data_IF_273762108175
#
_entry.id   IF_273762108175
#
_cell.length_a   1.000
_cell.length_b   1.000
_cell.length_c   1.000
_cell.angle_alpha   90.00
_cell.angle_beta   90.00
_cell.angle_gamma   90.00
#
_symmetry.space_group_name_H-M   'P 1'
#
loop_
_entity.id
_entity.type
_entity.pdbx_description
1 polymer ?
#
# COMPACT_ATOMS: atom_id res chain seq x y z
N UNK A 1 15.68 -15.79 -2.79
CA UNK A 1 14.70 -16.78 -2.57
C UNK A 1 14.74 -16.75 -4.02
N UNK A 2 14.64 -18.69 -4.29
CA UNK A 2 14.60 -19.45 -5.09
C UNK A 2 13.15 -19.13 -6.34
N UNK A 3 11.89 -18.66 -5.83
CA UNK A 3 10.60 -18.10 -6.39
C UNK A 3 11.23 -17.05 -7.09
N UNK A 4 11.43 -16.16 -5.79
CA UNK A 4 11.57 -14.67 -7.37
C UNK A 4 12.77 -14.67 -8.28
N UNK A 5 13.65 -15.25 -8.03
CA UNK A 5 14.91 -15.14 -8.79
C UNK A 5 14.62 -16.43 -10.16
N UNK A 6 13.91 -17.49 -9.75
CA UNK A 6 13.60 -18.26 -10.99
C UNK A 6 12.88 -17.31 -11.56
N UNK A 7 11.27 -16.96 -11.00
CA UNK A 7 10.57 -16.29 -11.98
C UNK A 7 11.06 -15.29 -12.84
N UNK A 8 11.93 -14.08 -12.46
CA UNK A 8 12.75 -12.82 -13.00
C UNK A 8 13.23 -13.65 -14.06
N UNK A 9 14.04 -14.73 -13.68
CA UNK A 9 15.25 -15.58 -14.61
C UNK A 9 14.85 -15.58 -16.01
N UNK A 10 12.99 -16.12 -15.65
CA UNK A 10 12.16 -16.99 -17.14
C UNK A 10 11.46 -15.41 -17.98
N UNK A 11 11.19 -14.52 -16.78
CA UNK A 11 10.28 -13.47 -17.16
C UNK A 11 11.52 -12.80 -18.12
N UNK A 12 12.61 -12.45 -17.60
CA UNK A 12 14.01 -12.02 -18.54
C UNK A 12 14.06 -12.62 -20.13
N UNK A 13 14.16 -13.74 -19.61
CA UNK A 13 14.56 -14.93 -21.13
C UNK A 13 13.68 -14.73 -22.21
N UNK A 14 12.07 -14.66 -21.29
CA UNK A 14 10.60 -14.33 -22.14
C UNK A 14 10.83 -13.62 -22.93
N UNK A 15 11.70 -12.15 -22.76
CA UNK A 15 11.24 -10.58 -23.40
C UNK A 15 9.96 -10.26 -22.77
N UNK A 16 9.33 -10.89 -22.08
CA UNK A 16 7.88 -10.03 -21.74
C UNK A 16 7.80 -9.09 -21.26
N UNK A 17 9.48 -8.62 -20.24
CA UNK A 17 9.37 -7.45 -19.53
C UNK A 17 10.08 -6.14 -20.10
N UNK A 18 10.72 -6.33 -21.67
CA UNK A 18 11.13 -5.20 -22.47
C UNK A 18 10.61 -4.26 -22.49
N UNK A 19 8.97 -3.92 -22.74
CA UNK A 19 8.14 -3.01 -22.47
C UNK A 19 8.09 -2.51 -21.50
N UNK A 20 8.39 -2.96 -20.08
CA UNK A 20 8.43 -2.21 -19.03
C UNK A 20 9.47 -1.14 -18.83
N UNK A 21 9.10 0.00 -18.72
CA UNK A 21 10.30 1.03 -17.70
C UNK A 21 10.44 0.94 -16.65
N UNK A 22 10.24 0.07 -15.91
CA UNK A 22 10.16 0.25 -14.24
C UNK A 22 10.91 -0.85 -13.54
N UNK A 23 11.50 -1.31 -12.36
CA UNK A 23 12.00 -2.20 -12.16
C UNK A 23 11.09 -3.46 -11.49
N UNK A 24 10.67 -4.51 -11.20
CA UNK A 24 10.24 -5.63 -10.65
C UNK A 24 10.98 -5.95 -9.09
N UNK A 25 9.84 -5.45 -8.05
CA UNK A 25 10.39 -6.32 -6.98
C UNK A 25 9.89 -7.54 -6.71
N UNK A 26 10.49 -8.49 -5.85
CA UNK A 26 10.09 -9.83 -5.34
C UNK A 26 8.83 -9.67 -4.44
N UNK A 27 8.78 -8.39 -3.73
CA UNK A 27 6.97 -8.16 -3.41
C UNK A 27 6.17 -8.55 -4.85
N UNK A 28 6.05 -7.76 -6.14
CA UNK A 28 5.46 -8.37 -7.01
C UNK A 28 5.20 -9.50 -7.81
N UNK A 29 6.02 -10.62 -7.43
CA UNK A 29 5.61 -11.89 -7.31
C UNK A 29 5.00 -12.84 -6.48
N UNK A 30 5.39 -12.08 -5.32
CA UNK A 30 4.44 -12.32 -4.37
C UNK A 30 2.98 -12.77 -4.03
N UNK A 31 2.27 -10.85 -4.81
CA UNK A 31 1.26 -10.68 -4.91
C UNK A 31 0.44 -11.32 -5.05
N UNK A 32 -1.03 -12.00 -4.64
CA UNK A 32 -2.01 -12.75 -4.78
C UNK A 32 -1.63 -14.24 -4.69
N UNK A 33 -0.09 -14.27 -4.47
CA UNK A 33 0.29 -15.78 -4.21
C UNK A 33 -0.29 -16.06 -3.44
N UNK A 34 -0.94 -17.77 -2.94
CA UNK A 34 -1.46 -18.74 -1.75
C UNK A 34 -0.37 -19.62 -2.05
N UNK A 35 0.29 -20.15 -1.41
CA UNK A 35 1.29 -21.48 -0.95
C UNK A 35 1.41 -21.94 0.96
N UNK A 36 1.67 -23.45 0.52
CA UNK A 36 1.82 -23.99 1.34
C UNK A 36 3.11 -24.09 1.68
N UNK A 37 3.95 -24.04 2.64
CA UNK A 37 5.45 -24.64 2.90
C UNK A 37 5.39 -25.55 3.94
N UNK A 38 6.06 -26.46 4.39
CA UNK A 38 5.91 -27.45 4.77
C UNK A 38 7.51 -28.32 4.83
N UNK A 39 8.17 -28.07 5.92
CA UNK A 39 9.63 -28.72 6.11
C UNK A 39 9.62 -29.96 7.08
N UNK A 40 10.35 -30.69 6.68
CA UNK A 40 11.10 -31.53 8.09
C UNK A 40 12.34 -31.60 8.48
N UNK A 41 12.83 -31.33 9.99
CA UNK A 41 13.70 -31.03 9.83
C UNK A 41 14.22 -31.35 11.30
N UNK A 42 15.30 -32.72 11.30
CA UNK A 42 15.47 -33.31 12.24
C UNK A 42 15.87 -32.97 13.75
N UNK A 43 16.41 -31.55 13.87
CA UNK A 43 16.75 -30.81 15.06
C UNK A 43 15.93 -29.24 14.64
N UNK A 44 15.02 -29.32 14.98
CA UNK A 44 14.38 -27.61 14.52
C UNK A 44 14.67 -26.78 15.58
N UNK A 45 15.54 -25.76 15.85
CA UNK A 45 15.93 -24.43 16.37
C UNK A 45 14.44 -23.63 15.84
N UNK A 46 13.84 -22.82 16.95
CA UNK A 46 13.43 -21.65 17.00
C UNK A 46 13.77 -20.78 17.63
N UNK A 47 13.54 -19.08 16.85
CA UNK A 47 13.94 -17.89 17.48
C UNK A 47 12.72 -17.86 18.55
N UNK A 48 12.70 -17.70 19.59
CA UNK A 48 11.62 -17.33 20.89
C UNK A 48 10.81 -18.45 21.32
N UNK A 49 10.10 -18.00 22.42
CA UNK A 49 9.63 -18.88 23.59
C UNK A 49 8.30 -19.77 22.21
N UNK A 50 8.18 -19.00 21.46
CA UNK A 50 6.44 -19.08 20.83
C UNK A 50 6.66 -20.23 19.32
N UNK A 51 8.48 -20.66 19.34
CA UNK A 51 8.03 -21.47 18.07
C UNK A 51 7.71 -21.09 16.57
N UNK A 52 7.61 -19.77 16.41
CA UNK A 52 7.37 -19.26 15.34
C UNK A 52 7.76 -18.90 14.24
N UNK A 53 8.85 -18.54 14.29
CA UNK A 53 10.19 -18.43 13.54
C UNK A 53 10.99 -19.80 13.34
N UNK A 54 11.55 -20.19 12.40
CA UNK A 54 12.60 -21.31 12.34
C UNK A 54 14.24 -20.83 11.63
N UNK A 55 14.80 -20.93 12.85
CA UNK A 55 16.02 -20.68 13.22
C UNK A 55 17.31 -21.53 12.08
N UNK A 56 16.76 -22.99 11.92
CA UNK A 56 17.58 -23.31 11.06
C UNK A 56 17.80 -22.92 9.63
N UNK A 57 19.39 -22.14 9.49
CA UNK A 57 19.42 -21.51 8.37
C UNK A 57 19.73 -22.37 7.01
N UNK A 58 20.56 -23.44 7.42
CA UNK A 58 20.98 -24.86 6.61
C UNK A 58 19.84 -25.03 6.29
N UNK A 59 18.42 -25.25 6.18
CA UNK A 59 16.91 -25.58 5.73
C UNK A 59 16.33 -24.20 4.48
N UNK A 60 17.42 -23.16 4.46
CA UNK A 60 16.97 -22.26 3.83
C UNK A 60 17.41 -22.56 2.26
N UNK A 61 18.61 -22.99 1.79
CA UNK A 61 19.53 -23.73 0.99
C UNK A 61 18.64 -24.35 0.59
N UNK A 62 18.19 -25.90 0.86
CA UNK A 62 17.60 -26.97 0.09
C UNK A 62 16.12 -26.71 -0.28
N UNK A 63 15.97 -25.52 0.25
CA UNK A 63 14.14 -25.58 0.42
C UNK A 63 14.24 -24.43 -0.84
N UNK A 64 15.09 -23.67 -0.41
CA UNK A 64 15.37 -22.54 -1.76
C UNK A 64 15.44 -23.14 -3.48
N UNK A 65 16.62 -24.16 -2.99
CA UNK A 65 16.73 -24.94 -4.44
C UNK A 65 16.00 -26.07 -4.96
N UNK A 66 15.68 -26.42 -4.52
CA UNK A 66 13.84 -27.46 -4.67
C UNK A 66 12.96 -27.09 -5.20
N UNK A 67 12.62 -25.60 -4.93
CA UNK A 67 11.45 -24.91 -5.08
C UNK A 67 11.89 -24.08 -6.33
N UNK A 68 13.12 -24.07 -6.49
CA UNK A 68 13.96 -23.13 -8.24
C UNK A 68 13.77 -24.26 -9.22
N UNK A 69 14.54 -25.42 -8.83
CA UNK A 69 14.34 -26.71 -10.02
C UNK A 69 13.25 -27.07 -10.67
N UNK A 70 12.22 -27.15 -9.33
CA UNK A 70 11.10 -27.39 -9.69
C UNK A 70 10.01 -26.66 -10.54
N UNK A 71 10.25 -25.37 -10.10
CA UNK A 71 9.47 -23.93 -10.71
C UNK A 71 10.24 -23.83 -11.88
N UNK A 72 11.51 -23.77 -12.00
CA UNK A 72 11.83 -23.89 -13.53
C UNK A 72 11.49 -25.10 -14.70
N UNK A 73 11.54 -26.32 -14.22
CA UNK A 73 10.65 -27.37 -14.79
C UNK A 73 9.46 -27.13 -15.21
N UNK A 74 8.64 -26.75 -14.24
CA UNK A 74 7.34 -25.89 -14.27
C UNK A 74 6.81 -25.51 -15.56
N UNK A 75 7.49 -23.95 -15.39
CA UNK A 75 7.54 -23.04 -16.40
C UNK A 75 7.97 -23.09 -18.12
N UNK A 76 9.05 -24.14 -17.96
CA UNK A 76 9.06 -24.58 -19.55
C UNK A 76 8.12 -25.55 -19.41
N UNK A 77 7.45 -26.85 -19.34
CA UNK A 77 6.83 -27.43 -19.44
C UNK A 77 5.53 -26.86 -19.71
N UNK A 78 4.86 -25.94 -19.18
CA UNK A 78 3.68 -25.03 -18.90
C UNK A 78 3.80 -23.38 -19.82
N UNK A 79 4.65 -23.52 -20.37
CA UNK A 79 4.37 -21.57 -21.23
C UNK A 79 3.34 -20.99 -21.34
N UNK A 80 1.83 -21.68 -21.22
CA UNK A 80 0.53 -20.66 -21.22
C UNK A 80 0.60 -19.99 -19.38
N UNK A 81 0.78 -21.07 -18.93
CA UNK A 81 0.83 -20.98 -17.47
C UNK A 81 1.59 -20.11 -16.68
N UNK A 82 3.23 -20.26 -17.17
CA UNK A 82 4.22 -18.96 -17.44
C UNK A 82 3.88 -17.71 -17.67
N UNK A 83 3.31 -17.67 -18.72
CA UNK A 83 2.71 -16.32 -19.46
C UNK A 83 2.19 -15.95 -18.61
N UNK A 84 0.62 -16.12 -18.07
CA UNK A 84 -0.07 -15.81 -17.31
C UNK A 84 0.38 -15.60 -16.01
N UNK A 85 1.49 -16.04 -15.20
CA UNK A 85 1.78 -16.23 -14.53
C UNK A 85 3.09 -14.62 -14.49
N UNK A 86 3.34 -14.54 -15.33
CA UNK A 86 4.73 -13.21 -15.88
C UNK A 86 3.41 -12.07 -15.50
N UNK A 87 2.56 -12.06 -16.90
CA UNK A 87 1.50 -11.12 -17.17
C UNK A 87 1.05 -10.25 -15.67
N UNK A 88 0.27 -11.05 -14.49
CA UNK A 88 0.07 -11.19 -13.10
C UNK A 88 1.21 -10.39 -12.38
N UNK A 89 2.45 -10.81 -12.21
CA UNK A 89 3.25 -9.97 -11.81
C UNK A 89 4.02 -8.61 -12.87
N UNK A 90 3.41 -8.28 -13.63
CA UNK A 90 3.84 -7.29 -14.72
C UNK A 90 2.48 -5.82 -14.06
N UNK A 91 1.44 -6.54 -14.37
CA UNK A 91 0.35 -5.83 -13.50
C UNK A 91 0.71 -5.28 -11.95
N UNK A 92 0.58 -6.39 -11.18
CA UNK A 92 1.26 -5.81 -9.41
C UNK A 92 2.21 -4.71 -9.85
N UNK A 93 3.89 -5.10 -10.37
CA UNK A 93 4.60 -4.04 -10.76
C UNK A 93 4.05 -2.63 -11.31
N UNK A 94 2.90 -2.56 -12.01
CA UNK A 94 2.50 -1.43 -12.70
C UNK A 94 1.24 -0.90 -11.66
N UNK A 95 0.91 -1.92 -10.83
CA UNK A 95 -0.67 -1.29 -9.79
C UNK A 95 0.71 -0.75 -8.49
N UNK A 96 1.92 -1.16 -8.21
CA UNK A 96 2.96 -0.91 -7.53
C UNK A 96 3.39 0.76 -7.37
N UNK A 97 3.59 1.15 -8.73
CA UNK A 97 4.69 2.14 -9.33
C UNK A 97 3.13 3.29 -9.68
N UNK A 98 2.12 2.73 -9.95
CA UNK A 98 0.99 3.91 -9.95
C UNK A 98 0.73 4.12 -8.68
N UNK A 99 0.56 3.60 -7.60
CA UNK A 99 0.39 3.57 -6.14
C UNK A 99 1.21 4.70 -5.81
N UNK A 100 2.79 4.10 -5.62
CA UNK A 100 4.17 5.01 -5.90
C UNK A 100 3.73 6.37 -6.39
N UNK A 101 3.76 6.80 -7.53
CA UNK A 101 3.13 7.87 -8.36
C UNK A 101 2.11 8.49 -7.90
N UNK A 102 0.85 7.97 -7.59
CA UNK A 102 0.00 9.05 -6.93
C UNK A 102 0.21 8.97 -5.20
N UNK A 103 0.78 8.78 -4.84
CA UNK A 103 1.39 8.91 -3.23
C UNK A 103 2.27 10.27 -3.36
N UNK A 104 3.13 9.87 -4.17
CA UNK A 104 4.38 11.32 -4.86
C UNK A 104 3.49 12.66 -5.09
N UNK A 105 2.06 12.03 -5.98
CA UNK A 105 1.75 13.45 -6.35
C UNK A 105 0.66 14.27 -5.13
N UNK A 106 0.04 13.25 -4.21
CA UNK A 106 -0.41 13.58 -2.73
C UNK A 106 0.83 14.67 -2.21
N UNK A 107 1.55 14.10 -1.89
CA UNK A 107 3.02 14.77 -1.36
C UNK A 107 3.07 16.08 -2.30
N UNK A 108 3.77 16.14 -3.22
CA UNK A 108 4.12 17.15 -3.99
C UNK A 108 3.28 17.98 -3.73
N UNK A 109 1.89 17.95 -3.67
CA UNK A 109 1.19 19.52 -3.86
C UNK A 109 0.89 19.81 -2.49
N UNK A 110 1.67 19.08 -0.99
CA UNK A 110 1.96 19.53 0.06
C UNK A 110 2.69 20.35 0.15
N UNK A 111 3.92 19.96 -0.83
CA UNK A 111 5.61 20.93 -0.28
C UNK A 111 5.69 21.88 -0.91
N UNK A 112 5.47 22.01 -2.24
CA UNK A 112 5.75 23.42 -3.55
C UNK A 112 5.09 23.73 -3.75
N UNK A 113 3.15 23.86 -3.07
CA UNK A 113 2.28 25.20 -2.90
C UNK A 113 1.98 25.00 -1.63
N UNK A 114 1.61 26.58 -1.57
CA UNK A 114 1.14 26.70 0.23
C UNK A 114 -0.47 25.88 0.06
N UNK A 115 -0.49 24.65 0.44
CA UNK A 115 -1.08 23.77 -0.31
C UNK A 115 -2.62 23.87 1.02
N UNK A 116 -3.67 24.51 0.33
CA UNK A 116 -4.67 25.30 1.19
C UNK A 116 -4.94 23.35 1.12
N UNK A 117 -5.71 23.72 2.26
CA UNK A 117 -7.02 22.50 3.13
C UNK A 117 -8.02 22.44 1.85
N UNK A 118 -8.61 21.24 1.97
CA UNK A 118 -9.87 20.40 0.97
C UNK A 118 -10.76 22.25 0.70
N UNK A 119 -11.03 22.24 -0.29
CA UNK A 119 -12.11 23.66 -0.11
C UNK A 119 -13.15 23.13 0.09
N UNK A 120 -13.82 22.05 0.28
CA UNK A 120 -14.91 21.88 1.53
C UNK A 120 -14.33 21.71 2.74
N UNK A 121 -13.34 21.06 3.42
CA UNK A 121 -13.08 21.64 4.88
C UNK A 121 -13.56 22.79 5.44
N UNK A 122 -14.16 23.19 6.06
CA UNK A 122 -14.62 24.12 7.05
C UNK A 122 -13.31 23.74 8.65
N UNK A 123 -12.26 24.58 8.47
CA UNK A 123 -11.12 24.70 9.27
C UNK A 123 -11.90 25.18 10.65
N UNK A 124 -11.21 24.46 12.30
CA UNK A 124 -11.35 25.62 13.53
C UNK A 124 -10.35 26.38 13.26
N UNK A 125 -10.22 27.06 14.09
CA UNK A 125 -9.27 28.25 14.90
C UNK A 125 -7.64 28.23 15.60
N UNK A 126 -8.19 26.99 16.56
CA UNK A 126 -7.44 26.25 17.81
C UNK A 126 -6.30 25.74 16.49
N UNK A 127 -4.98 25.48 17.19
CA UNK A 127 -4.06 24.79 16.64
C UNK A 127 -3.73 24.37 17.01
N UNK A 128 -3.92 23.83 18.52
CA UNK A 128 -3.58 22.48 19.29
C UNK A 128 -4.22 21.36 18.76
N UNK A 129 -3.71 20.34 18.06
CA UNK A 129 -4.35 19.02 17.77
C UNK A 129 -4.92 17.97 18.66
N UNK A 130 -4.53 18.67 19.81
CA UNK A 130 -4.88 17.68 21.14
C UNK A 130 -6.52 17.99 21.42
N UNK A 131 -6.35 19.38 21.17
CA UNK A 131 -8.19 20.07 21.53
C UNK A 131 -8.78 20.24 20.62
N UNK A 132 -7.95 20.18 18.97
CA UNK A 132 -9.17 20.04 17.75
C UNK A 132 -9.56 18.74 17.56
N UNK A 133 -10.70 18.73 16.91
CA UNK A 133 -11.88 17.54 16.40
C UNK A 133 -12.29 17.85 14.92
N UNK A 134 -12.42 16.79 14.25
CA UNK A 134 -12.77 16.77 12.58
C UNK A 134 -14.14 15.87 13.02
N UNK A 135 -15.10 16.36 11.88
CA UNK A 135 -16.17 15.57 11.92
C UNK A 135 -16.59 14.90 10.37
N UNK A 136 -16.34 13.60 10.14
CA UNK A 136 -16.48 13.42 8.53
C UNK A 136 -17.95 13.49 8.45
N UNK A 137 -18.88 14.23 7.44
CA UNK A 137 -20.09 13.99 7.15
C UNK A 137 -20.79 13.72 5.64
N UNK A 138 -21.88 12.85 5.72
CA UNK A 138 -22.25 11.99 4.57
C UNK A 138 -23.09 14.02 3.84
N UNK A 139 -22.52 14.44 3.08
CA UNK A 139 -22.88 15.42 1.91
C UNK A 139 -23.08 16.91 2.45
N UNK A 140 -23.26 18.12 1.32
CA UNK A 140 -22.86 19.29 1.54
C UNK A 140 -24.34 19.68 2.13
N UNK A 141 -25.23 19.25 2.70
CA UNK A 141 -26.41 19.77 2.84
C UNK A 141 -26.30 19.58 4.64
N UNK A 142 -25.66 18.04 5.05
CA UNK A 142 -25.27 17.94 6.31
C UNK A 142 -24.01 18.73 6.84
N UNK A 143 -23.48 18.95 5.70
CA UNK A 143 -21.91 19.84 5.95
C UNK A 143 -22.29 20.88 6.14
N UNK A 144 -23.66 22.04 5.70
CA UNK A 144 -24.03 22.87 6.19
C UNK A 144 -24.40 22.98 7.38
N UNK A 145 -25.45 22.06 7.90
CA UNK A 145 -25.89 22.34 8.79
C UNK A 145 -24.76 22.58 10.15
N UNK A 146 -23.88 21.16 10.31
CA UNK A 146 -22.91 21.12 11.03
C UNK A 146 -22.11 22.19 10.93
N UNK A 147 -21.19 22.47 10.07
CA UNK A 147 -20.96 23.87 10.05
C UNK A 147 -21.61 25.26 10.97
N UNK A 148 -22.94 25.47 10.93
CA UNK A 148 -23.50 26.51 11.46
C UNK A 148 -24.10 25.75 12.79
N UNK A 149 -23.82 24.88 13.33
CA UNK A 149 -23.99 24.14 14.85
C UNK A 149 -22.56 24.25 15.61
N UNK A 150 -21.45 24.06 14.57
CA UNK A 150 -20.25 23.81 15.52
C UNK A 150 -19.59 24.86 16.23
N UNK A 151 -18.82 24.39 17.19
CA UNK A 151 -17.81 25.22 17.39
C UNK A 151 -16.76 25.34 17.18
N UNK A 152 -16.72 26.82 16.08
CA UNK A 152 -16.10 27.01 15.19
C UNK A 152 -14.18 26.89 15.96
N UNK A 153 -13.72 27.22 17.09
CA UNK A 153 -12.86 27.18 18.11
C UNK A 153 -12.09 25.75 17.56
N UNK A 154 -12.35 24.82 17.89
CA UNK A 154 -11.89 23.85 17.91
C UNK A 154 -12.70 22.52 16.98
N UNK A 155 -13.63 22.69 16.68
CA UNK A 155 -14.26 21.73 15.51
C UNK A 155 -14.53 21.87 13.95
N UNK A 156 -13.59 21.21 13.28
CA UNK A 156 -13.74 21.05 11.70
C UNK A 156 -14.92 20.20 11.23
N UNK A 157 -15.03 20.79 9.94
CA UNK A 157 -16.11 20.12 9.01
C UNK A 157 -15.37 19.38 7.71
N UNK A 158 -15.49 18.18 7.47
CA UNK A 158 -15.27 18.03 6.03
C UNK A 158 -16.35 16.93 5.51
N UNK A 159 -17.38 17.58 4.68
CA UNK A 159 -18.32 17.16 4.07
C UNK A 159 -17.79 15.85 2.86
N UNK A 160 -18.46 14.69 2.81
CA UNK A 160 -17.86 13.81 2.07
C UNK A 160 -19.22 13.05 1.59
N UNK A 161 -18.32 13.37 -0.09
CA UNK A 161 -19.57 13.32 -1.42
C UNK A 161 -19.78 11.80 -2.35
N UNK A 162 -20.97 11.76 -1.80
CA UNK A 162 -21.30 10.03 -2.04
C UNK A 162 -20.96 8.79 -1.17
N UNK A 163 -21.16 7.14 -2.01
CA UNK A 163 -20.00 6.69 -1.54
C UNK A 163 -18.97 5.94 -2.02
N UNK A 164 -18.22 6.03 -0.64
CA UNK A 164 -16.75 6.29 -0.90
C UNK A 164 -16.29 4.75 -1.05
N UNK A 165 -15.08 4.67 -1.80
CA UNK A 165 -14.52 3.53 -3.02
C UNK A 165 -14.33 2.60 -1.28
N UNK A 166 -15.01 1.51 -1.78
CA UNK A 166 -14.46 0.10 -1.13
C UNK A 166 -12.58 -0.15 -1.07
N UNK A 167 -12.14 0.26 -0.05
CA UNK A 167 -10.50 0.38 -0.37
C UNK A 167 -9.81 -1.43 -0.61
N UNK A 168 -10.77 -2.31 0.55
CA UNK A 168 -10.61 -3.80 0.03
C UNK A 168 -10.94 -4.39 -0.78
N UNK A 169 -11.48 -3.97 -2.03
CA UNK A 169 -11.50 -4.45 -3.44
C UNK A 169 -10.78 -3.83 -3.95
N UNK A 170 -10.14 -2.70 -3.91
CA UNK A 170 -9.84 -1.65 -4.81
C UNK A 170 -7.74 -1.62 -5.08
N UNK A 171 -7.77 -1.47 -5.99
CA UNK A 171 -6.43 -1.27 -6.19
C UNK A 171 -5.87 -0.14 -5.67
N UNK A 172 -4.33 -0.28 -4.87
CA UNK A 172 -3.79 0.91 -3.53
C UNK A 172 -3.37 2.12 -4.75
N UNK A 173 -3.67 2.54 -6.05
CA UNK A 173 -3.14 3.11 -7.10
C UNK A 173 -5.17 4.47 -7.03
N UNK A 174 -5.87 3.29 -7.34
CA UNK A 174 -7.00 3.66 -7.11
C UNK A 174 -7.83 4.34 -6.11
N UNK A 175 -7.19 4.18 -4.84
CA UNK A 175 -7.39 4.67 -3.60
C UNK A 175 -6.53 5.81 -3.49
N UNK A 176 -5.23 6.11 -3.82
CA UNK A 176 -4.82 7.72 -3.79
C UNK A 176 -5.30 8.34 -4.87
N UNK A 177 -5.94 7.85 -5.97
CA UNK A 177 -5.88 8.87 -6.64
C UNK A 177 -8.04 9.23 -6.75
N UNK A 178 -8.36 8.45 -5.94
CA UNK A 178 -10.22 9.20 -5.70
C UNK A 178 -9.84 10.32 -4.89
N UNK A 179 -10.87 11.13 -5.42
CA UNK A 179 -10.74 12.69 -4.50
C UNK A 179 -11.08 12.89 -3.17
N UNK A 180 -12.26 11.95 -2.54
CA UNK A 180 -12.79 11.85 -1.24
C UNK A 180 -11.26 11.03 -0.44
N UNK A 181 -10.84 10.28 -0.71
CA UNK A 181 -9.80 9.88 0.21
C UNK A 181 -8.42 11.04 0.11
N UNK A 182 -8.47 11.50 -0.74
CA UNK A 182 -7.24 12.64 -0.81
C UNK A 182 -7.34 13.65 -0.18
N UNK A 183 -8.94 13.87 0.09
CA UNK A 183 -9.01 15.34 0.93
C UNK A 183 -9.24 14.87 2.36
N UNK A 184 -9.48 13.69 2.79
CA UNK A 184 -9.59 13.12 3.69
C UNK A 184 -7.86 13.32 4.17
N UNK A 185 -7.33 12.66 3.97
CA UNK A 185 -5.52 12.92 4.05
C UNK A 185 -4.95 13.90 4.04
N UNK A 186 -5.01 15.10 3.36
CA UNK A 186 -4.78 16.19 3.23
C UNK A 186 -5.95 17.01 4.50
N UNK A 187 -6.79 16.68 4.70
CA UNK A 187 -7.05 17.41 5.87
C UNK A 187 -6.78 17.00 7.23
N UNK A 188 -6.53 15.76 7.65
CA UNK A 188 -5.90 15.41 8.91
C UNK A 188 -4.54 15.54 8.60
N UNK A 189 -3.60 15.79 7.73
CA UNK A 189 -2.55 16.44 7.60
C UNK A 189 -1.32 14.92 7.84
N UNK A 190 -2.07 14.10 7.30
CA UNK A 190 -1.30 12.68 7.29
C UNK A 190 -0.69 12.58 5.98
N UNK A 191 0.86 11.91 5.96
CA UNK A 191 1.36 11.88 4.53
C UNK A 191 1.78 9.90 4.73
N UNK A 192 1.95 9.42 3.40
CA UNK A 192 2.45 7.69 3.61
C UNK A 192 3.39 8.31 2.81
N UNK A 193 4.27 7.40 4.36
CA UNK A 193 6.05 6.81 3.76
C UNK A 193 6.79 7.95 4.96
N UNK A 194 7.50 7.26 5.67
CA UNK A 194 8.62 7.40 6.86
C UNK A 194 10.14 7.11 6.35
N UNK A 195 10.89 7.58 6.80
CA UNK A 195 12.35 7.62 6.68
C UNK A 195 12.73 5.88 6.39
N UNK A 196 11.91 4.86 7.62
CA UNK A 196 12.07 3.75 7.62
C UNK A 196 11.01 2.89 6.53
N UNK A 197 9.96 3.18 6.51
CA UNK A 197 9.04 2.38 5.59
C UNK A 197 8.31 3.52 4.55
N UNK A 198 9.00 3.21 3.36
CA UNK A 198 7.83 4.16 2.60
C UNK A 198 6.28 3.91 2.53
N UNK A 199 5.57 2.57 2.89
CA UNK A 199 4.30 2.38 3.02
C UNK A 199 3.90 2.37 4.43
N UNK A 200 4.31 2.55 5.39
CA UNK A 200 4.18 3.83 6.66
C UNK A 200 3.19 4.85 6.16
N UNK A 201 2.43 5.15 7.13
CA UNK A 201 1.40 6.55 7.72
C UNK A 201 2.72 7.37 8.82
N UNK A 202 2.68 8.15 8.02
CA UNK A 202 3.60 9.31 8.99
C UNK A 202 2.36 10.35 9.48
N UNK A 203 2.06 10.11 10.86
CA UNK A 203 1.03 11.26 11.90
C UNK A 203 1.54 11.93 12.53
N UNK A 204 2.89 12.72 11.95
CA UNK A 204 3.81 13.98 12.77
C UNK A 204 3.03 15.03 12.84
N UNK A 205 2.16 15.57 11.51
CA UNK A 205 1.76 16.61 10.86
C UNK A 205 0.37 16.35 11.20
N UNK A 206 -0.19 15.38 12.14
CA UNK A 206 -1.45 15.29 12.18
C UNK A 206 -2.29 16.47 12.95
N UNK A 207 -3.83 16.81 12.28
CA UNK A 207 -4.16 17.92 12.81
C UNK A 207 -4.88 17.93 13.76
N UNK A 208 -5.69 16.98 13.88
CA UNK A 208 -6.85 16.36 14.86
C UNK A 208 -6.35 15.07 15.40
N UNK A 209 -6.84 14.99 17.15
CA UNK A 209 -6.58 13.61 17.51
C UNK A 209 -7.78 13.05 17.91
N UNK A 210 -9.11 13.91 17.30
CA UNK A 210 -10.63 13.34 16.99
C UNK A 210 -10.66 13.36 15.76
N UNK A 211 -11.12 12.13 15.23
CA UNK A 211 -12.32 12.32 13.94
C UNK A 211 -13.55 11.32 14.35
#
# INVERSE_FOLDING_TARGET
MGLTRTLKKYADASGLLDKLKFEISGDDFREGLTAIISVKVAEPQFEGQTKTKLGNREVVSPVSQAVAEMLESYLEENPNDAKIIVQKVILAAQARHAAKKAREMVQRKTVMGGGGLPGKLSDCSEQDPTKCEIFLVEGDSAGGTAKQGRDRNFQAILPLRGKILNVEKAMQHKVFENEEIRNIFTALGVTVGTAEDSKALNLEKLRYHKV
#
